data_IF_960370502517
#
_entry.id   IF_960370502517
#
_cell.length_a   1.000
_cell.length_b   1.000
_cell.length_c   1.000
_cell.angle_alpha   90.00
_cell.angle_beta   90.00
_cell.angle_gamma   90.00
#
_symmetry.space_group_name_H-M   'P 1'
#
loop_
_entity.id
_entity.type
_entity.pdbx_description
1 polymer ?
#
# COMPACT_ATOMS: atom_id res chain seq x y z
N UNK A 1 -7.55 2.33 -2.43
CA UNK A 1 -8.47 3.95 -2.20
C UNK A 1 -7.20 4.35 -3.40
N UNK A 2 -8.15 5.42 -4.44
CA UNK A 2 -7.56 5.83 -5.39
C UNK A 2 -6.68 7.25 -4.73
N UNK A 3 -5.95 7.59 -4.92
CA UNK A 3 -5.67 8.63 -4.57
C UNK A 3 -5.88 10.29 -4.39
N UNK A 4 -6.91 10.66 -5.46
CA UNK A 4 -7.69 11.84 -6.12
C UNK A 4 -9.08 11.17 -5.32
N UNK A 5 -9.31 10.73 -4.50
CA UNK A 5 -10.76 10.14 -4.34
C UNK A 5 -10.20 10.58 -2.62
N UNK A 6 -9.73 11.43 -2.26
CA UNK A 6 -9.22 11.18 -0.70
C UNK A 6 -9.41 12.69 -0.07
N UNK A 7 -10.63 12.64 0.86
CA UNK A 7 -10.18 14.10 1.50
C UNK A 7 -9.79 13.86 2.89
N UNK A 8 -8.72 14.87 3.38
CA UNK A 8 -8.30 14.61 4.74
C UNK A 8 -7.78 15.89 5.21
N UNK A 9 -7.86 16.49 6.72
CA UNK A 9 -7.57 17.01 7.66
C UNK A 9 -5.99 17.46 7.12
N UNK A 10 -5.96 18.69 6.91
CA UNK A 10 -4.91 19.44 7.10
C UNK A 10 -3.91 18.82 8.51
N UNK A 11 -4.32 19.37 9.35
CA UNK A 11 -3.77 18.97 10.12
C UNK A 11 -2.96 17.45 10.58
N UNK A 12 -3.69 16.53 9.99
CA UNK A 12 -3.12 15.07 9.59
C UNK A 12 -2.24 15.24 8.71
N UNK A 13 -2.03 15.45 7.35
CA UNK A 13 -1.46 15.77 6.13
C UNK A 13 -0.22 16.53 6.57
N UNK A 14 -0.07 17.44 7.48
CA UNK A 14 1.12 17.70 8.01
C UNK A 14 2.11 17.63 9.00
N UNK A 15 1.00 16.35 9.49
CA UNK A 15 2.49 15.19 10.38
C UNK A 15 2.37 13.86 9.73
N UNK A 16 1.66 13.44 9.09
CA UNK A 16 1.79 12.34 7.99
C UNK A 16 2.53 12.74 6.47
N UNK A 17 3.55 12.63 6.16
CA UNK A 17 4.01 12.72 5.03
C UNK A 17 4.49 11.51 4.00
N UNK A 18 4.45 11.75 2.68
CA UNK A 18 4.71 10.38 2.02
C UNK A 18 6.39 9.94 2.11
N UNK A 19 6.68 9.29 2.12
CA UNK A 19 7.57 8.26 2.08
C UNK A 19 8.71 8.32 0.72
N UNK A 20 9.73 8.79 0.69
CA UNK A 20 10.37 8.77 -0.26
C UNK A 20 10.51 7.51 -1.01
N UNK A 21 10.90 6.66 0.29
CA UNK A 21 11.46 5.24 -0.02
C UNK A 21 10.20 4.23 -0.40
N UNK A 22 9.18 4.78 -0.74
CA UNK A 22 7.88 4.09 -1.03
C UNK A 22 7.61 4.26 -2.54
N UNK A 23 8.74 4.41 -3.12
CA UNK A 23 8.05 5.54 -4.72
C UNK A 23 6.72 4.45 -5.21
N UNK A 24 6.31 4.87 -5.75
CA UNK A 24 4.84 4.08 -6.78
C UNK A 24 3.77 3.65 -5.75
N UNK A 25 4.05 3.96 -4.40
CA UNK A 25 3.41 2.82 -2.88
C UNK A 25 3.23 3.73 -1.94
N UNK A 26 3.10 5.51 -2.10
CA UNK A 26 3.37 6.29 -0.87
C UNK A 26 1.91 6.32 -0.95
N UNK A 27 0.94 6.08 -1.07
CA UNK A 27 0.02 6.24 -0.76
C UNK A 27 -0.64 5.34 0.34
N UNK A 28 -0.40 3.56 -0.04
CA UNK A 28 -0.45 2.67 0.63
C UNK A 28 0.35 2.75 1.69
N UNK A 29 1.69 3.10 2.00
CA UNK A 29 2.14 3.64 3.33
C UNK A 29 1.77 4.18 4.25
N UNK A 30 1.15 5.37 3.66
CA UNK A 30 0.63 6.78 4.25
C UNK A 30 -0.81 6.43 4.96
N UNK A 31 -1.51 5.37 4.01
CA UNK A 31 -2.58 4.61 4.96
C UNK A 31 -2.24 3.38 5.90
N UNK A 32 -1.10 2.52 6.01
CA UNK A 32 -0.46 1.73 7.22
C UNK A 32 -0.44 2.71 8.17
N UNK A 33 0.42 3.77 7.82
CA UNK A 33 0.88 4.90 8.78
C UNK A 33 0.06 5.41 9.55
N UNK A 34 -1.32 5.74 9.18
CA UNK A 34 -2.48 6.44 10.03
C UNK A 34 -3.39 5.05 10.79
N UNK A 35 -3.50 4.21 9.87
CA UNK A 35 -4.26 3.32 10.44
C UNK A 35 -3.60 2.46 11.64
N UNK A 36 -2.40 2.79 11.68
CA UNK A 36 -1.34 2.04 12.78
C UNK A 36 -1.38 2.83 13.95
N UNK A 37 -1.20 4.41 13.65
CA UNK A 37 -1.95 4.89 14.79
C UNK A 37 -2.86 5.41 15.09
N UNK A 38 -4.04 4.60 14.69
CA UNK A 38 -4.99 4.65 15.51
C UNK A 38 -6.15 5.83 14.55
N UNK A 39 -5.89 6.13 13.88
CA UNK A 39 -6.83 7.30 12.43
C UNK A 39 -7.46 6.22 12.20
N UNK A 40 -8.99 6.61 11.80
CA UNK A 40 -10.12 6.32 11.06
C UNK A 40 -9.74 6.46 9.52
N UNK A 41 -10.29 5.31 8.83
CA UNK A 41 -10.61 6.24 7.34
C UNK A 41 -11.85 5.48 6.96
N UNK A 42 -13.07 6.19 6.40
CA UNK A 42 -14.71 6.21 6.24
C UNK A 42 -14.63 6.02 4.41
N UNK A 43 -14.94 5.45 4.17
CA UNK A 43 -15.71 5.23 2.91
C UNK A 43 -16.97 6.00 2.57
N UNK A 44 -17.59 7.31 1.89
CA UNK A 44 -18.46 7.27 1.54
C UNK A 44 -18.94 6.46 0.02
N UNK A 45 -20.07 6.43 0.32
CA UNK A 45 -21.14 5.09 -0.68
C UNK A 45 -21.32 5.78 -1.47
N UNK A 46 -20.96 7.35 -2.46
CA UNK A 46 -20.91 7.78 -3.01
C UNK A 46 -20.30 7.28 -4.17
N UNK A 47 -20.33 7.69 -5.88
CA UNK A 47 -19.25 7.75 -6.65
C UNK A 47 -19.00 9.02 -6.69
N UNK A 48 -18.39 9.36 -6.33
CA UNK A 48 -17.98 10.97 -6.53
C UNK A 48 -16.52 11.79 -7.27
N UNK A 49 -15.57 10.47 -7.97
CA UNK A 49 -14.52 10.67 -8.89
C UNK A 49 -15.03 9.92 -10.32
N UNK A 50 -14.90 10.44 -11.26
CA UNK A 50 -14.41 10.37 -12.65
C UNK A 50 -13.07 10.11 -12.38
N UNK A 51 -12.30 9.14 -12.65
CA UNK A 51 -10.85 8.87 -12.94
C UNK A 51 -10.12 8.12 -14.23
N UNK A 52 -9.64 9.04 -14.78
CA UNK A 52 -9.50 9.12 -15.90
C UNK A 52 -8.02 7.66 -15.86
N UNK A 53 -8.14 7.31 -16.92
CA UNK A 53 -7.35 5.81 -17.09
C UNK A 53 -6.74 6.08 -18.44
N UNK A 54 -5.36 5.86 -18.68
CA UNK A 54 -4.70 5.71 -19.88
C UNK A 54 -3.33 5.04 -19.67
N UNK A 55 -2.78 4.37 -21.09
CA UNK A 55 -1.63 3.63 -21.17
C UNK A 55 -0.63 3.80 -20.29
N UNK A 56 -0.24 5.56 -20.27
CA UNK A 56 0.83 6.16 -19.59
C UNK A 56 0.86 6.48 -18.11
N UNK A 57 -0.83 5.56 -17.70
CA UNK A 57 -0.34 5.96 -16.06
C UNK A 57 0.49 5.28 -15.27
N UNK A 58 1.08 5.17 -14.30
CA UNK A 58 1.87 4.57 -13.36
C UNK A 58 0.97 2.82 -12.90
N UNK A 59 -0.11 3.15 -12.93
CA UNK A 59 -0.85 1.52 -13.13
C UNK A 59 -0.77 1.06 -14.61
N UNK A 60 -0.89 1.69 -15.72
CA UNK A 60 -1.11 1.14 -17.42
C UNK A 60 0.60 0.57 -17.45
N UNK A 61 1.31 1.57 -17.30
CA UNK A 61 3.13 1.44 -17.75
C UNK A 61 3.97 0.38 -16.44
N UNK A 62 3.64 0.18 -15.44
CA UNK A 62 4.40 -0.19 -14.49
C UNK A 62 3.80 -1.09 -13.73
N UNK A 63 2.15 -0.89 -12.76
CA UNK A 63 2.05 -1.58 -11.83
C UNK A 63 1.47 -3.18 -12.53
N UNK A 64 0.81 -2.70 -13.64
CA UNK A 64 -0.02 -3.83 -14.74
C UNK A 64 1.51 -5.13 -14.92
N UNK A 65 2.40 -4.80 -15.07
CA UNK A 65 3.33 -5.62 -15.66
C UNK A 65 4.32 -6.33 -14.32
N UNK A 66 3.85 -5.43 -13.12
CA UNK A 66 4.68 -6.28 -12.29
C UNK A 66 3.85 -7.02 -11.40
N UNK A 67 4.34 -7.89 -10.37
CA UNK A 67 3.42 -8.81 -9.97
C UNK A 67 3.33 -8.03 -8.58
N UNK A 68 1.63 -7.62 -8.13
CA UNK A 68 1.30 -6.90 -7.18
C UNK A 68 1.57 -7.17 -5.64
N UNK A 69 1.83 -8.90 -5.91
CA UNK A 69 1.93 -9.47 -4.63
C UNK A 69 3.59 -9.21 -3.77
N UNK A 70 4.65 -9.13 -4.40
CA UNK A 70 5.98 -8.28 -4.25
C UNK A 70 5.86 -7.22 -4.23
N UNK A 71 5.13 -5.98 -5.14
CA UNK A 71 5.15 -4.77 -4.26
C UNK A 71 4.38 -4.86 -3.34
N UNK A 72 3.01 -5.07 -2.86
CA UNK A 72 2.67 -5.35 -1.35
C UNK A 72 3.43 -5.63 -0.19
N UNK A 73 4.49 -6.57 -0.66
CA UNK A 73 5.17 -7.39 0.45
C UNK A 73 6.40 -6.50 0.88
N UNK A 74 7.04 -5.80 -0.52
CA UNK A 74 7.94 -4.97 -0.08
C UNK A 74 7.45 -3.46 0.32
N UNK A 75 6.68 -2.80 -0.01
CA UNK A 75 5.46 -1.95 0.74
C UNK A 75 5.16 -1.90 2.46
N UNK A 76 4.96 -3.01 2.58
CA UNK A 76 4.86 -3.61 3.80
C UNK A 76 6.01 -3.62 4.53
N UNK A 77 6.91 -4.63 4.26
CA UNK A 77 8.33 -4.57 5.00
C UNK A 77 8.98 -3.15 5.36
N UNK A 78 8.88 -2.35 4.24
CA UNK A 78 9.17 -1.18 4.73
C UNK A 78 8.36 -0.40 5.97
N UNK A 79 7.64 -0.38 5.93
CA UNK A 79 6.74 0.19 6.67
C UNK A 79 6.72 -0.83 8.08
N UNK A 80 6.38 -1.92 8.18
CA UNK A 80 6.99 -2.67 9.65
C UNK A 80 9.00 -2.54 10.22
N UNK A 81 9.81 -2.45 8.99
CA UNK A 81 10.99 -2.11 9.64
C UNK A 81 10.85 -0.53 10.12
N UNK A 82 10.05 0.30 9.54
CA UNK A 82 9.88 2.10 10.49
C UNK A 82 8.88 1.80 11.51
N UNK A 83 8.64 0.77 12.02
CA UNK A 83 7.91 0.43 13.22
C UNK A 83 8.82 -0.17 13.85
N UNK A 84 9.39 -0.81 13.82
CA UNK A 84 10.20 -1.61 14.44
C UNK A 84 11.67 -0.73 15.21
N UNK A 85 11.88 -0.04 14.13
CA UNK A 85 12.68 0.94 14.51
C UNK A 85 12.30 2.31 15.51
N UNK A 86 11.14 2.45 15.68
CA UNK A 86 10.28 3.54 16.60
C UNK A 86 10.18 2.68 17.58
N UNK A 87 9.85 1.17 17.79
CA UNK A 87 9.60 0.41 19.28
C UNK A 87 8.41 0.70 19.31
N UNK A 88 7.22 0.79 18.18
CA UNK A 88 5.84 1.20 18.22
C UNK A 88 5.37 -0.54 17.32
N UNK A 89 4.84 -1.16 18.17
CA UNK A 89 3.93 -2.66 17.76
C UNK A 89 2.96 -2.97 18.84
N UNK A 90 2.20 -2.98 18.04
CA UNK A 90 0.84 -3.67 18.59
C UNK A 90 0.22 -4.06 17.76
N UNK A 91 -1.28 -4.58 18.07
CA UNK A 91 -1.69 -5.54 16.87
C UNK A 91 -2.12 -5.31 15.29
N UNK A 92 -2.00 -4.06 14.98
CA UNK A 92 -1.75 -4.13 13.54
C UNK A 92 -1.37 -4.26 13.18
N UNK A 93 0.28 -3.94 13.65
CA UNK A 93 1.53 -4.44 12.90
C UNK A 93 1.61 -5.78 13.04
N UNK A 94 0.99 -6.83 13.51
CA UNK A 94 0.85 -8.17 14.14
C UNK A 94 0.14 -8.55 12.90
N UNK A 95 -0.80 -7.98 12.20
CA UNK A 95 -1.72 -8.03 11.20
C UNK A 95 -1.28 -7.86 9.59
N UNK A 96 -0.45 -7.09 9.79
CA UNK A 96 0.36 -6.51 8.58
C UNK A 96 1.40 -7.15 8.20
N UNK A 97 2.21 -8.03 9.79
CA UNK A 97 3.54 -9.05 9.33
C UNK A 97 2.55 -10.38 8.90
N UNK A 98 1.49 -10.48 9.28
CA UNK A 98 1.12 -11.69 8.68
C UNK A 98 0.10 -11.77 7.57
N UNK A 99 -0.35 -10.44 6.92
CA UNK A 99 -0.92 -10.04 5.67
C UNK A 99 0.46 -9.76 4.72
N UNK A 100 1.55 -10.04 5.24
CA UNK A 100 2.90 -9.95 4.44
C UNK A 100 3.33 -11.31 3.98
N UNK A 101 3.24 -12.37 4.60
CA UNK A 101 3.64 -13.77 4.64
C UNK A 101 2.76 -13.74 3.24
N UNK A 102 1.46 -13.50 3.62
CA UNK A 102 0.46 -14.14 2.24
C UNK A 102 1.29 -13.37 2.02
N UNK A 103 1.12 -12.56 1.16
CA UNK A 103 1.58 -11.74 -0.25
C UNK A 103 2.77 -12.12 -0.78
N UNK A 104 4.11 -12.87 0.54
CA UNK A 104 5.11 -13.57 -0.38
C UNK A 104 4.83 -14.95 -0.92
N UNK A 105 3.71 -15.47 0.14
CA UNK A 105 2.97 -17.37 -0.87
C UNK A 105 2.53 -16.39 -1.98
N UNK A 106 1.74 -16.07 -2.17
CA UNK A 106 0.90 -15.58 -3.30
C UNK A 106 1.71 -14.99 -4.47
N UNK A 107 2.37 -14.30 -4.07
CA UNK A 107 3.87 -13.63 -5.46
C UNK A 107 4.55 -14.65 -5.83
N UNK A 108 5.17 -15.85 -4.82
CA UNK A 108 5.77 -17.30 -4.98
C UNK A 108 4.96 -17.91 -6.17
N UNK A 109 3.95 -18.18 -5.60
CA UNK A 109 2.58 -18.89 -6.19
C UNK A 109 2.48 -18.34 -8.08
N UNK A 110 1.80 -16.97 -7.61
CA UNK A 110 2.02 -16.45 -9.20
C UNK A 110 3.21 -16.34 -10.24
N UNK A 111 4.44 -15.88 -9.75
CA UNK A 111 5.58 -16.76 -10.59
C UNK A 111 5.88 -18.01 -10.64
N UNK A 112 5.59 -18.81 -9.88
CA UNK A 112 5.79 -20.04 -10.34
C UNK A 112 5.08 -20.81 -11.26
N UNK A 113 4.05 -20.53 -11.50
CA UNK A 113 2.91 -20.59 -12.27
C UNK A 113 2.64 -19.29 -14.25
N UNK A 114 3.48 -18.38 -13.94
CA UNK A 114 4.33 -18.00 -14.96
C UNK A 114 5.06 -18.62 -15.36
N UNK A 115 6.35 -18.91 -14.87
CA UNK A 115 7.29 -19.62 -15.26
C UNK A 115 7.07 -21.04 -16.25
N UNK A 116 6.10 -22.10 -15.31
CA UNK A 116 5.18 -23.22 -16.08
C UNK A 116 4.57 -22.82 -17.29
N UNK A 117 4.21 -21.33 -18.02
CA UNK A 117 3.23 -21.33 -18.78
C UNK A 117 4.29 -20.80 -19.67
N UNK A 118 5.43 -20.19 -19.43
CA UNK A 118 6.31 -20.29 -20.75
C UNK A 118 7.33 -21.13 -20.89
#
# INVERSE_FOLDING_TARGET
>A
IAHPSVLMRSSVLKKYTYAANQKHTEDYDLWMQLLADGHTIEKLPETLLHYRVHAQSVTGSIHRKKNPFFTNYQSKRKFLWSRISKLNWGWFETKVACTQANDLMMGIGKHIIQVLKN
#
